data_IF_735126709460
#
_entry.id   IF_735126709460
#
_cell.length_a   1.000
_cell.length_b   1.000
_cell.length_c   1.000
_cell.angle_alpha   90.00
_cell.angle_beta   90.00
_cell.angle_gamma   90.00
#
_symmetry.space_group_name_H-M   'P 1'
#
loop_
_entity.id
_entity.type
_entity.pdbx_description
1 polymer ?
#
# COMPACT_ATOMS: atom_id res chain seq x y z
N UNK A 1 -17.67 -7.21 2.50
CA UNK A 1 -17.74 -6.85 3.59
C UNK A 1 -17.17 -5.64 3.50
N UNK A 2 -16.77 -4.15 4.08
CA UNK A 2 -16.30 -3.68 4.15
C UNK A 2 -14.39 -3.63 4.68
N UNK A 3 -13.79 -2.96 4.08
CA UNK A 3 -12.25 -3.06 4.14
C UNK A 3 -11.49 -1.50 4.73
N UNK A 4 -12.11 -0.57 3.99
CA UNK A 4 -11.16 0.67 4.35
C UNK A 4 -12.20 1.58 3.99
N UNK A 5 -12.48 2.57 4.91
CA UNK A 5 -13.13 4.19 4.82
C UNK A 5 -12.16 5.37 4.67
N UNK A 6 -12.09 5.55 3.78
CA UNK A 6 -10.43 7.29 3.64
C UNK A 6 -10.79 7.99 3.17
N UNK A 7 -10.63 8.89 4.44
CA UNK A 7 -11.43 10.44 4.08
C UNK A 7 -10.61 11.55 3.69
N UNK A 8 -10.56 12.46 2.65
CA UNK A 8 -9.56 13.39 1.70
C UNK A 8 -9.23 14.28 2.84
N UNK A 9 -9.52 14.72 4.29
CA UNK A 9 -9.59 15.07 5.27
C UNK A 9 -7.89 14.73 6.13
N UNK A 10 -8.09 13.54 6.38
CA UNK A 10 -7.06 13.06 7.39
C UNK A 10 -5.97 12.06 6.02
N UNK A 11 -6.05 11.90 4.42
CA UNK A 11 -5.54 11.54 3.92
C UNK A 11 -5.22 12.29 2.65
N UNK A 12 -4.41 13.99 2.87
CA UNK A 12 -3.76 14.98 1.23
C UNK A 12 -3.62 14.29 0.13
N UNK A 13 -3.18 13.57 -0.17
CA UNK A 13 -2.97 12.83 -1.49
C UNK A 13 -3.56 11.47 -1.97
N UNK A 14 -4.46 11.93 -1.50
CA UNK A 14 -6.19 10.88 -2.06
C UNK A 14 -6.77 11.74 -2.91
N UNK A 15 -6.74 11.74 -4.34
CA UNK A 15 -7.13 12.34 -5.23
C UNK A 15 -8.38 11.72 -5.51
N UNK A 16 -9.51 12.69 -5.00
CA UNK A 16 -11.42 12.22 -5.01
C UNK A 16 -11.88 12.44 -6.58
N UNK A 17 -12.81 11.96 -7.30
CA UNK A 17 -13.85 12.46 -7.97
C UNK A 17 -14.04 13.96 -7.55
N UNK A 18 -14.58 14.79 -8.11
CA UNK A 18 -15.59 15.92 -7.92
C UNK A 18 -16.74 15.81 -6.99
N UNK A 19 -16.98 16.64 -5.78
CA UNK A 19 -18.03 16.62 -4.72
C UNK A 19 -17.73 15.48 -4.03
N UNK A 20 -16.89 14.83 -3.98
CA UNK A 20 -16.92 13.75 -3.29
C UNK A 20 -15.14 14.01 -2.51
N UNK A 21 -15.11 13.12 -0.75
CA UNK A 21 -14.33 13.58 0.24
C UNK A 21 -14.12 12.34 0.69
N UNK A 22 -14.96 10.47 0.78
CA UNK A 22 -14.34 9.85 1.19
C UNK A 22 -14.21 8.88 0.10
N UNK A 23 -13.87 7.42 0.21
CA UNK A 23 -13.59 6.13 -0.47
C UNK A 23 -13.82 5.98 0.69
N UNK A 24 -14.96 4.32 0.29
CA UNK A 24 -15.26 2.93 0.69
C UNK A 24 -14.83 2.69 -0.11
N UNK A 25 -14.10 1.34 0.70
CA UNK A 25 -13.53 -0.18 -0.03
C UNK A 25 -14.02 -1.00 0.48
N UNK A 26 -14.94 -2.09 -1.00
CA UNK A 26 -15.45 -2.99 0.10
C UNK A 26 -14.50 -4.64 -0.59
N UNK A 27 -14.32 -5.48 -0.20
CA UNK A 27 -13.88 -6.44 -0.57
C UNK A 27 -14.52 -7.97 -0.52
N UNK A 28 -14.57 -8.96 -1.57
CA UNK A 28 -15.07 -10.38 -1.60
C UNK A 28 -14.15 -11.57 -0.62
N UNK A 29 -14.00 -12.18 0.60
CA UNK A 29 -13.35 -12.64 1.20
C UNK A 29 -13.20 -13.99 0.54
N UNK A 30 -13.36 -14.18 -0.46
CA UNK A 30 -12.89 -15.15 -1.47
C UNK A 30 -11.74 -14.91 -2.76
N UNK A 31 -10.79 -15.99 -2.93
CA UNK A 31 -10.11 -15.57 -4.07
C UNK A 31 -11.19 -16.03 -5.42
N UNK A 32 -10.99 -15.41 -6.50
CA UNK A 32 -11.37 -15.14 -7.63
C UNK A 32 -10.49 -15.63 -9.16
N UNK A 33 -10.13 -17.14 -8.95
CA UNK A 33 -9.34 -17.66 -10.68
C UNK A 33 -9.81 -17.27 -11.84
N UNK A 34 -9.79 -17.35 -12.16
CA UNK A 34 -8.30 -17.47 -12.46
C UNK A 34 -7.36 -16.05 -13.13
N UNK A 35 -7.84 -15.67 -12.96
CA UNK A 35 -7.21 -14.19 -13.16
C UNK A 35 -6.94 -13.39 -12.13
N UNK A 36 -7.14 -13.79 -10.84
CA UNK A 36 -6.64 -13.42 -9.91
C UNK A 36 -6.84 -14.18 -8.75
N UNK A 37 -5.61 -14.60 -7.76
CA UNK A 37 -5.86 -15.48 -6.66
C UNK A 37 -6.01 -14.83 -5.26
N UNK A 38 -6.69 -13.93 -5.06
CA UNK A 38 -7.10 -12.75 -4.23
C UNK A 38 -8.44 -12.18 -3.96
N UNK A 39 -8.63 -11.74 -3.23
CA UNK A 39 -10.00 -10.67 -2.51
C UNK A 39 -9.93 -10.05 -3.71
N UNK A 40 -11.32 -9.77 -3.98
CA UNK A 40 -12.19 -8.92 -5.18
C UNK A 40 -12.49 -7.07 -4.55
N UNK A 41 -12.01 -6.33 -4.86
CA UNK A 41 -12.29 -5.15 -4.65
C UNK A 41 -13.11 -4.53 -5.22
N UNK A 42 -14.28 -3.63 -4.33
CA UNK A 42 -15.55 -3.14 -4.86
C UNK A 42 -15.02 -1.56 -4.31
N UNK A 43 -15.42 -0.08 -5.34
CA UNK A 43 -14.82 1.08 -4.87
C UNK A 43 -15.99 1.73 -4.71
N UNK A 44 -16.34 2.87 -3.92
CA UNK A 44 -17.38 3.57 -3.96
C UNK A 44 -17.04 4.91 -3.04
N UNK A 45 -17.39 5.99 -4.15
CA UNK A 45 -16.50 7.60 -3.87
C UNK A 45 -18.03 8.01 -3.44
N UNK A 46 -18.10 8.65 -2.01
CA UNK A 46 -18.97 9.32 -1.42
C UNK A 46 -18.68 10.38 -1.47
N UNK A 47 -19.89 11.64 -0.98
CA UNK A 47 -19.64 12.87 -0.15
C UNK A 47 -20.24 12.08 1.49
N UNK A 48 -19.66 12.33 2.44
CA UNK A 48 -19.75 12.30 3.89
C UNK A 48 -20.82 12.63 4.33
N UNK A 49 -21.30 14.38 3.88
CA UNK A 49 -22.02 14.67 4.20
C UNK A 49 -23.51 14.49 3.61
N UNK A 50 -23.35 13.61 2.43
CA UNK A 50 -24.31 12.87 2.17
C UNK A 50 -24.91 11.65 2.62
N UNK A 51 -24.04 11.30 3.21
CA UNK A 51 -24.43 9.70 4.04
C UNK A 51 -25.72 9.73 5.28
N UNK A 52 -26.76 9.17 5.27
CA UNK A 52 -27.97 9.55 5.96
C UNK A 52 -27.83 8.73 6.57
N UNK A 53 -27.84 7.10 6.43
CA UNK A 53 -27.84 6.05 7.02
C UNK A 53 -26.59 5.58 7.65
N UNK A 54 -25.63 6.07 8.36
CA UNK A 54 -24.70 5.17 9.17
C UNK A 54 -25.02 3.51 10.08
N UNK A 55 -24.49 2.89 9.63
CA UNK A 55 -24.44 1.31 10.52
C UNK A 55 -23.65 1.53 11.91
N UNK A 56 -24.65 1.35 12.67
CA UNK A 56 -23.89 1.45 14.31
C UNK A 56 -22.58 0.23 14.52
N UNK A 57 -22.52 -0.51 13.11
CA UNK A 57 -21.58 -1.86 13.26
C UNK A 57 -21.94 -2.05 11.82
N UNK A 58 -20.24 -2.49 11.10
CA UNK A 58 -20.56 -3.07 10.05
C UNK A 58 -21.02 -4.40 9.78
N UNK A 59 -21.76 -4.65 8.98
CA UNK A 59 -22.32 -5.61 8.12
C UNK A 59 -21.20 -6.87 8.51
N UNK A 60 -21.68 -7.86 8.97
CA UNK A 60 -20.79 -9.48 9.09
C UNK A 60 -20.98 -9.84 7.89
N UNK A 61 -19.87 -10.28 6.93
CA UNK A 61 -20.05 -11.26 5.83
C UNK A 61 -20.41 -12.52 6.08
N UNK A 62 -21.64 -12.96 5.14
CA UNK A 62 -21.91 -14.19 5.24
C UNK A 62 -21.63 -15.23 4.91
N UNK A 63 -20.51 -15.28 4.34
CA UNK A 63 -19.47 -16.34 4.38
C UNK A 63 -18.12 -16.31 3.77
N UNK A 64 -16.81 -16.96 4.53
CA UNK A 64 -15.81 -16.30 4.40
C UNK A 64 -14.84 -17.55 4.06
N UNK A 65 -14.28 -17.41 2.79
CA UNK A 65 -13.36 -18.75 2.18
C UNK A 65 -11.68 -18.54 3.23
N UNK A 66 -11.29 -17.83 3.58
CA UNK A 66 -10.23 -17.64 4.21
C UNK A 66 -10.19 -16.63 5.41
N UNK A 67 -10.18 -17.20 6.76
CA UNK A 67 -10.23 -16.04 8.14
C UNK A 67 -9.16 -15.04 7.60
N UNK A 68 -8.40 -15.13 7.12
CA UNK A 68 -7.25 -14.20 7.09
C UNK A 68 -7.50 -13.19 6.08
N UNK A 69 -8.54 -12.95 5.24
CA UNK A 69 -9.16 -12.06 4.34
C UNK A 69 -10.43 -11.40 5.52
N UNK A 70 -10.63 -11.89 7.23
CA UNK A 70 -11.18 -10.44 7.66
C UNK A 70 -9.76 -9.93 8.01
N UNK A 71 -10.55 -8.21 8.03
CA UNK A 71 -9.46 -7.38 8.84
C UNK A 71 -9.84 -7.28 10.46
N UNK A 72 -9.06 -7.23 11.16
CA UNK A 72 -8.98 -6.66 12.94
C UNK A 72 -9.35 -5.40 12.63
N UNK A 73 -10.69 -4.83 13.06
CA UNK A 73 -11.42 -3.39 13.14
C UNK A 73 -10.11 -2.68 14.01
N UNK A 74 -9.43 -1.94 13.22
CA UNK A 74 -8.41 -0.98 13.46
C UNK A 74 -8.80 0.64 13.31
N UNK A 75 -8.41 1.99 14.27
CA UNK A 75 -8.34 3.02 14.21
C UNK A 75 -7.31 3.53 13.14
N UNK A 76 -7.01 3.44 11.52
CA UNK A 76 -6.05 4.37 11.01
C UNK A 76 -5.03 5.48 11.77
N UNK A 77 -4.00 5.64 11.53
CA UNK A 77 -3.18 6.71 11.90
C UNK A 77 -2.42 7.23 10.77
N UNK A 78 -2.91 8.12 9.64
CA UNK A 78 -2.53 8.11 8.39
C UNK A 78 -0.96 8.92 8.43
N UNK A 79 -0.12 8.34 8.07
CA UNK A 79 1.34 9.81 8.03
C UNK A 79 1.59 9.80 6.41
N UNK A 80 1.91 11.15 6.39
CA UNK A 80 2.49 11.52 5.20
C UNK A 80 3.86 11.21 4.85
N UNK A 81 4.42 10.26 4.12
CA UNK A 81 5.70 9.72 3.54
C UNK A 81 6.40 10.45 2.50
N UNK A 82 7.45 10.79 1.50
CA UNK A 82 7.93 10.70 0.54
C UNK A 82 8.73 9.58 0.28
N UNK A 83 8.23 9.35 -0.94
CA UNK A 83 8.82 7.52 -1.35
C UNK A 83 9.14 8.11 -2.97
N UNK A 84 9.95 6.86 -3.41
CA UNK A 84 10.35 7.23 -4.89
C UNK A 84 10.13 5.66 -5.35
N UNK A 85 10.25 5.95 -7.33
CA UNK A 85 9.72 5.20 -7.58
C UNK A 85 10.53 3.39 -7.84
N UNK A 86 10.55 2.29 -7.75
CA UNK A 86 10.91 1.20 -7.48
C UNK A 86 12.33 0.60 -8.14
N UNK A 87 13.83 0.78 -8.37
CA UNK A 87 14.71 0.19 -9.09
C UNK A 87 14.52 0.06 -10.44
N UNK A 88 13.60 -1.14 -10.58
CA UNK A 88 13.26 -1.33 -11.64
C UNK A 88 12.62 -0.28 -12.90
N UNK A 89 12.21 0.60 -12.37
CA UNK A 89 11.49 1.37 -13.02
C UNK A 89 12.03 3.04 -13.17
N UNK A 90 13.63 2.64 -12.52
CA UNK A 90 14.72 3.78 -12.63
C UNK A 90 15.05 3.71 -14.39
N UNK A 91 15.80 5.13 -14.55
CA UNK A 91 15.96 5.30 -15.73
C UNK A 91 17.43 4.58 -15.36
N UNK A 92 18.41 3.84 -16.53
CA UNK A 92 19.94 3.72 -16.47
C UNK A 92 20.77 4.63 -15.87
N UNK A 93 20.87 5.68 -16.08
CA UNK A 93 21.99 6.70 -15.46
C UNK A 93 20.96 6.86 -14.25
N UNK A 94 20.01 7.21 -13.97
CA UNK A 94 19.45 6.91 -12.45
C UNK A 94 20.02 6.07 -11.62
N UNK A 95 20.14 4.64 -12.21
CA UNK A 95 20.50 3.32 -11.18
C UNK A 95 21.79 3.75 -10.99
N UNK A 96 22.58 4.05 -12.37
CA UNK A 96 24.03 4.53 -12.16
C UNK A 96 24.01 5.37 -10.43
N UNK A 97 23.39 6.59 -10.67
CA UNK A 97 23.54 7.65 -9.64
C UNK A 97 23.24 7.15 -8.22
N UNK A 98 21.66 5.79 -8.01
CA UNK A 98 21.97 5.67 -6.64
C UNK A 98 22.64 4.66 -6.29
N UNK A 99 23.09 4.13 -7.58
CA UNK A 99 24.48 3.16 -7.23
C UNK A 99 25.58 3.62 -6.66
N UNK A 100 25.77 4.98 -6.83
CA UNK A 100 27.54 5.35 -6.05
C UNK A 100 27.08 6.36 -4.50
N UNK A 101 27.84 4.94 -4.46
CA UNK A 101 27.69 5.73 -2.65
C UNK A 101 28.62 6.63 -2.25
N UNK A 102 29.78 6.96 -2.99
CA UNK A 102 30.27 8.67 -2.57
C UNK A 102 29.46 9.86 -3.21
N UNK A 103 27.86 9.57 -3.25
CA UNK A 103 26.93 10.28 -3.62
C UNK A 103 26.30 10.90 -2.49
N UNK A 104 25.92 9.32 -1.69
CA UNK A 104 24.88 9.51 -0.36
C UNK A 104 26.49 9.87 0.61
N UNK A 105 27.71 9.81 0.92
CA UNK A 105 28.51 10.11 1.97
C UNK A 105 28.41 11.66 1.91
N UNK A 106 28.50 12.39 0.49
CA UNK A 106 28.69 13.87 0.36
C UNK A 106 27.12 14.35 0.89
N UNK A 107 26.25 13.66 0.73
CA UNK A 107 24.84 14.04 1.03
C UNK A 107 24.46 14.47 2.69
N UNK A 108 24.79 13.20 3.33
CA UNK A 108 23.91 13.01 4.27
C UNK A 108 25.87 12.62 5.26
N UNK A 109 26.07 12.97 6.41
CA UNK A 109 26.78 12.45 7.43
C UNK A 109 26.26 11.59 8.21
N UNK A 110 24.33 10.96 8.17
CA UNK A 110 23.90 9.87 8.49
C UNK A 110 23.80 9.20 8.28
N UNK A 111 24.71 8.76 6.97
CA UNK A 111 24.45 7.22 6.50
C UNK A 111 25.66 6.62 6.90
N UNK A 112 24.72 5.44 7.27
CA UNK A 112 25.64 4.42 8.01
C UNK A 112 27.09 3.60 6.88
N UNK A 113 28.00 3.67 7.22
CA UNK A 113 28.84 2.81 6.03
C UNK A 113 28.81 1.49 5.72
N UNK A 114 27.94 0.93 6.88
CA UNK A 114 27.85 -0.34 6.54
C UNK A 114 26.42 -1.04 5.39
N UNK A 115 25.85 0.88 4.47
CA UNK A 115 25.35 0.20 3.64
C UNK A 115 26.33 0.45 2.52
N UNK A 116 27.43 1.04 2.64
CA UNK A 116 28.82 1.24 1.39
C UNK A 116 28.40 0.23 0.65
N UNK A 117 28.60 -1.07 0.78
CA UNK A 117 29.02 -2.81 0.27
C UNK A 117 27.56 -2.68 -0.55
N UNK A 118 26.28 -2.03 -0.09
CA UNK A 118 25.24 -1.63 -1.15
C UNK A 118 24.01 -1.23 -1.47
N UNK A 119 25.16 0.31 -2.15
CA UNK A 119 24.09 1.53 -1.86
C UNK A 119 22.88 1.51 -2.84
N UNK A 120 22.63 0.61 -4.30
CA UNK A 120 21.29 0.18 -4.62
C UNK A 120 20.19 -0.48 -3.53
N UNK A 121 21.02 -0.95 -2.94
CA UNK A 121 19.88 -2.00 -1.46
C UNK A 121 19.38 -0.71 -0.51
N UNK A 122 20.32 0.12 -0.14
CA UNK A 122 20.10 1.52 0.57
C UNK A 122 19.03 1.96 -0.10
N UNK A 123 18.81 2.71 -1.09
CA UNK A 123 18.12 3.55 -2.05
C UNK A 123 16.44 2.12 -1.65
N UNK A 124 16.62 1.04 -1.97
CA UNK A 124 15.58 0.39 -2.23
C UNK A 124 14.66 -0.11 -1.03
N UNK A 125 15.56 -0.06 0.02
CA UNK A 125 14.51 -0.16 1.72
C UNK A 125 14.79 1.27 2.16
N UNK A 126 15.39 1.92 1.18
CA UNK A 126 15.27 3.67 2.84
C UNK A 126 14.54 4.79 1.86
N UNK A 127 13.81 4.50 1.10
CA UNK A 127 13.90 6.37 -0.19
C UNK A 127 12.63 4.92 -1.12
N UNK A 128 13.03 4.06 -1.53
CA UNK A 128 11.87 3.56 -2.50
C UNK A 128 10.76 3.13 -2.08
N UNK A 129 9.85 3.02 -2.95
CA UNK A 129 8.59 2.67 -2.60
C UNK A 129 8.20 1.52 -0.78
N UNK A 130 7.52 2.85 -0.31
CA UNK A 130 7.44 2.96 1.12
C UNK A 130 6.64 1.12 1.08
N UNK A 131 7.31 -0.06 1.99
CA UNK A 131 6.33 -0.80 2.65
C UNK A 131 4.88 -0.36 3.10
N UNK A 132 3.93 -1.32 3.69
CA UNK A 132 2.89 -1.28 4.24
C UNK A 132 1.71 -1.08 3.15
N UNK A 133 0.31 -0.31 4.34
CA UNK A 133 -0.89 0.08 3.66
C UNK A 133 -0.59 1.23 3.69
N UNK A 134 -1.37 1.82 1.97
CA UNK A 134 -0.67 3.46 1.18
C UNK A 134 -1.28 3.19 0.45
N UNK A 135 -1.96 4.53 0.93
CA UNK A 135 -2.49 5.06 -0.03
C UNK A 135 -2.04 6.24 -1.50
N UNK A 136 -2.13 5.81 -2.72
CA UNK A 136 -1.64 6.26 -3.84
C UNK A 136 0.06 5.82 -3.56
N UNK A 137 1.14 7.11 -4.03
CA UNK A 137 2.51 6.66 -3.87
C UNK A 137 2.69 6.07 -5.54
N UNK A 138 3.78 5.07 -5.38
CA UNK A 138 4.13 3.91 -6.43
C UNK A 138 4.47 2.94 -6.41
N UNK A 139 4.30 2.38 -7.40
CA UNK A 139 3.84 0.44 -7.70
C UNK A 139 4.65 0.21 -6.89
N UNK A 140 4.82 -1.06 -5.92
CA UNK A 140 5.50 -1.83 -5.29
C UNK A 140 5.91 -3.10 -6.55
N UNK A 141 7.26 -3.57 -7.05
CA UNK A 141 7.24 -4.67 -7.67
C UNK A 141 8.05 -5.73 -6.89
N UNK A 142 7.85 -6.99 -6.29
CA UNK A 142 8.52 -8.01 -5.99
C UNK A 142 7.58 -9.71 -6.20
N UNK A 143 6.87 -9.54 -6.60
CA UNK A 143 6.28 -10.77 -7.53
C UNK A 143 6.04 -11.05 -8.62
N UNK A 144 5.96 -10.19 -9.67
CA UNK A 144 6.59 -10.12 -11.07
C UNK A 144 7.59 -8.99 -11.23
N UNK A 145 7.72 -8.64 -12.25
CA UNK A 145 8.79 -7.59 -13.25
C UNK A 145 7.49 -6.68 -13.01
N UNK A 146 7.79 -5.01 -13.15
CA UNK A 146 7.16 -3.83 -13.34
C UNK A 146 6.24 -3.94 -14.64
N UNK A 147 4.96 -3.97 -14.72
CA UNK A 147 3.95 -4.16 -15.52
C UNK A 147 3.16 -2.93 -15.64
N UNK A 148 2.92 -1.90 -16.22
CA UNK A 148 2.26 -0.49 -16.25
C UNK A 148 1.04 -1.27 -16.26
N UNK A 149 0.19 -0.42 -15.54
CA UNK A 149 -1.38 -0.71 -15.66
C UNK A 149 -2.06 0.47 -16.47
N UNK A 150 -2.82 -0.40 -17.01
CA UNK A 150 -3.15 0.32 -18.49
C UNK A 150 -4.88 0.51 -17.93
N UNK A 151 -5.62 1.42 -18.13
CA UNK A 151 -7.63 1.56 -18.18
C UNK A 151 -8.43 0.83 -18.87
N UNK A 152 -8.67 -0.44 -19.15
CA UNK A 152 -9.78 -1.37 -19.87
C UNK A 152 -10.73 -0.69 -20.67
N UNK A 153 -11.34 0.45 -20.22
CA UNK A 153 -11.64 0.93 -20.93
C UNK A 153 -11.05 2.33 -22.04
N UNK A 154 -10.23 2.95 -21.62
CA UNK A 154 -9.58 4.09 -22.52
C UNK A 154 -7.84 3.77 -22.50
N UNK A 155 -7.40 2.47 -22.56
CA UNK A 155 -5.86 2.66 -22.43
C UNK A 155 -4.94 3.67 -21.37
N UNK A 156 -5.88 4.96 -21.03
CA UNK A 156 -4.84 5.87 -19.96
C UNK A 156 -3.75 4.43 -18.92
N UNK A 157 -2.65 5.12 -18.81
CA UNK A 157 -1.99 4.49 -17.60
C UNK A 157 -2.67 5.17 -16.68
N UNK A 158 -3.11 3.83 -15.35
CA UNK A 158 -3.49 4.22 -14.63
C UNK A 158 -2.41 4.36 -13.35
N UNK A 159 -3.40 5.29 -12.35
CA UNK A 159 -2.48 5.48 -11.02
C UNK A 159 -2.83 4.35 -9.99
N UNK A 160 -1.26 4.63 -8.98
CA UNK A 160 -1.83 3.66 -7.78
C UNK A 160 -3.09 4.41 -6.63
N UNK A 161 -3.98 3.59 -6.61
CA UNK A 161 -4.74 4.18 -5.46
C UNK A 161 -4.56 4.09 -4.42
N UNK A 162 -4.36 2.60 -3.71
CA UNK A 162 -3.95 1.06 -2.33
C UNK A 162 -3.52 0.91 -3.02
N UNK A 163 -2.71 0.21 -1.56
CA UNK A 163 -1.72 -0.49 -1.35
C UNK A 163 -2.09 -1.36 0.00
N UNK A 164 -2.84 -3.28 -0.14
CA UNK A 164 -3.24 -3.73 0.87
C UNK A 164 -2.61 -4.45 1.16
N UNK A 165 -1.26 -4.41 2.03
CA UNK A 165 -0.17 -5.13 2.28
C UNK A 165 -0.96 -6.15 3.90
N UNK A 166 -0.33 -7.35 3.66
CA UNK A 166 0.38 -8.53 4.86
C UNK A 166 1.02 -7.76 6.22
N UNK A 167 2.35 -7.29 5.67
CA UNK A 167 2.87 -6.27 6.86
C UNK A 167 2.70 -5.03 6.47
N UNK A 168 3.03 -4.43 6.92
CA UNK A 168 3.51 -2.66 7.37
C UNK A 168 4.90 -2.33 7.46
N UNK A 169 5.53 -3.14 7.75
CA UNK A 169 7.31 -3.40 7.64
C UNK A 169 7.69 -4.73 8.07
N UNK A 170 8.87 -5.28 7.52
CA UNK A 170 9.46 -6.32 7.44
C UNK A 170 11.39 -5.95 8.38
N UNK A 171 12.04 -7.01 8.68
CA UNK A 171 13.05 -6.88 8.41
C UNK A 171 14.02 -6.27 7.92
N UNK A 172 14.49 -5.33 6.65
CA UNK A 172 15.05 -4.95 5.86
C UNK A 172 14.47 -3.13 5.77
N UNK A 173 13.30 -3.20 6.07
CA UNK A 173 12.82 -1.97 5.83
C UNK A 173 12.35 -1.30 7.08
N UNK A 174 13.47 -0.83 8.24
CA UNK A 174 12.84 -0.51 9.85
C UNK A 174 12.60 0.90 9.72
N UNK A 175 13.04 1.35 8.91
CA UNK A 175 13.48 3.09 8.38
C UNK A 175 12.03 3.65 8.20
N UNK A 176 11.30 2.71 7.82
CA UNK A 176 9.48 3.15 7.84
C UNK A 176 8.80 2.82 8.76
N UNK A 177 9.60 2.64 10.13
CA UNK A 177 8.71 2.36 11.07
C UNK A 177 8.09 3.85 11.68
N UNK A 178 6.74 3.71 12.02
CA UNK A 178 6.54 5.24 12.49
C UNK A 178 6.73 5.52 13.45
N UNK A 179 7.70 6.60 14.14
CA UNK A 179 8.58 7.35 15.47
C UNK A 179 7.87 6.69 16.47
N UNK A 180 6.63 6.92 16.73
CA UNK A 180 5.86 6.35 17.68
C UNK A 180 5.91 4.83 18.11
N UNK A 181 6.28 4.13 16.67
CA UNK A 181 6.28 3.07 16.96
C UNK A 181 7.60 2.14 17.50
N UNK A 182 8.83 3.03 16.99
CA UNK A 182 10.23 2.56 16.79
C UNK A 182 10.78 2.12 18.49
N UNK A 183 10.06 2.76 19.51
CA UNK A 183 10.15 2.22 20.40
C UNK A 183 9.29 0.82 21.14
N UNK A 184 8.41 0.28 20.55
CA UNK A 184 6.96 -0.45 20.96
C UNK A 184 8.28 -1.81 20.26
N UNK A 185 8.88 -1.68 19.06
CA UNK A 185 9.38 -2.95 18.34
C UNK A 185 9.92 -3.98 18.74
N UNK A 186 10.08 -4.34 20.38
CA UNK A 186 10.62 -5.99 20.51
C UNK A 186 10.28 -6.68 20.03
N UNK A 187 11.14 -7.76 19.12
CA UNK A 187 10.97 -9.09 19.33
C UNK A 187 9.93 -9.11 19.35
N UNK A 188 8.97 -9.96 19.09
CA UNK A 188 7.52 -10.37 19.33
C UNK A 188 7.95 -11.61 19.40
N UNK A 189 7.49 -11.88 20.56
CA UNK A 189 7.28 -13.80 20.92
C UNK A 189 6.26 -14.67 20.41
N UNK A 190 6.35 -15.59 19.87
CA UNK A 190 5.22 -16.28 19.51
C UNK A 190 3.86 -15.98 20.42
N UNK A 191 3.17 -15.50 20.20
CA UNK A 191 1.67 -15.09 20.84
C UNK A 191 1.60 -13.71 21.43
N UNK A 192 2.64 -13.12 20.63
CA UNK A 192 2.27 -11.33 21.19
C UNK A 192 1.86 -11.00 19.97
N UNK A 193 0.87 -9.39 20.03
CA UNK A 193 0.18 -8.86 18.79
C UNK A 193 1.54 -8.28 18.25
N UNK A 194 1.31 -8.34 16.72
CA UNK A 194 2.24 -7.92 15.58
C UNK A 194 2.19 -6.77 15.20
N UNK A 195 2.95 -5.95 15.59
CA UNK A 195 2.82 -4.91 15.72
C UNK A 195 3.21 -4.09 13.80
N UNK A 196 3.69 -4.83 13.20
CA UNK A 196 3.51 -4.85 11.78
C UNK A 196 2.30 -5.55 11.33
N UNK A 197 1.80 -6.34 11.42
CA UNK A 197 0.74 -6.57 10.75
C UNK A 197 -0.97 -6.27 11.55
N UNK A 198 -1.09 -4.65 11.79
CA UNK A 198 -2.86 -4.36 12.81
C UNK A 198 -3.85 -4.92 12.45
N UNK A 199 -4.03 -4.91 11.00
CA UNK A 199 -4.99 -5.27 10.46
C UNK A 199 -5.31 -6.84 10.30
N UNK A 200 -4.14 -7.85 10.96
CA UNK A 200 -4.37 -9.07 10.50
C UNK A 200 -4.54 -9.80 9.39
N UNK A 201 -4.76 -9.04 8.52
CA UNK A 201 -4.94 -9.83 6.77
C UNK A 201 -3.36 -10.07 6.66
N UNK A 202 -3.75 -11.42 5.67
CA UNK A 202 -2.78 -11.93 5.10
C UNK A 202 -2.85 -12.27 3.12
N UNK A 203 -2.43 -11.61 2.73
CA UNK A 203 -2.12 -11.53 0.69
C UNK A 203 -1.64 -12.70 0.81
N UNK A 204 -2.04 -14.35 0.22
CA UNK A 204 -1.26 -14.99 -0.36
C UNK A 204 -0.45 -15.10 0.59
N UNK A 205 1.39 -15.35 0.52
CA UNK A 205 2.51 -16.02 1.07
C UNK A 205 2.86 -14.68 1.61
N UNK A 206 2.70 -13.65 2.09
CA UNK A 206 2.99 -12.11 2.74
C UNK A 206 2.65 -11.49 1.63
N UNK A 207 2.37 -11.57 0.50
CA UNK A 207 1.99 -10.41 -0.07
C UNK A 207 0.99 -9.21 -0.01
N UNK A 208 1.19 -8.46 -1.09
CA UNK A 208 -0.01 -7.13 -1.11
C UNK A 208 -0.76 -7.25 -2.44
N UNK A 209 -1.66 -6.39 -2.06
CA UNK A 209 -3.33 -6.07 -3.26
C UNK A 209 -2.95 -4.70 -3.57
N UNK A 210 -2.14 -4.88 -4.85
CA UNK A 210 -2.07 -3.03 -5.10
C UNK A 210 -3.88 -2.37 -5.86
N UNK A 211 -4.44 -1.42 -5.55
CA UNK A 211 -5.68 -1.34 -6.39
C UNK A 211 -4.97 0.01 -7.37
N UNK A 212 -5.45 -0.33 -8.57
CA UNK A 212 -4.75 0.90 -9.65
C UNK A 212 -6.60 1.74 -9.93
N UNK A 213 -6.41 2.98 -10.20
CA UNK A 213 -7.62 3.61 -11.12
C UNK A 213 -6.91 4.60 -12.17
N UNK A 214 -8.00 4.96 -13.46
CA UNK A 214 -7.74 5.55 -14.56
C UNK A 214 -8.13 7.17 -13.58
N UNK A 215 -7.39 8.02 -14.38
CA UNK A 215 -7.21 9.07 -14.33
C UNK A 215 -8.01 9.88 -14.86
N UNK A 216 -8.22 9.33 -16.10
CA UNK A 216 -9.30 10.53 -16.96
C UNK A 216 -10.58 10.01 -16.52
N UNK A 217 -11.07 9.14 -15.86
CA UNK A 217 -12.52 9.17 -15.14
C UNK A 217 -12.48 7.92 -14.37
N UNK A 218 -13.27 8.19 -13.29
CA UNK A 218 -14.00 8.07 -11.97
C UNK A 218 -14.68 6.88 -12.34
N UNK A 219 -15.12 7.19 -13.16
CA UNK A 219 -16.58 5.76 -13.75
C UNK A 219 -15.64 4.57 -14.49
N UNK A 220 -14.48 4.48 -14.44
CA UNK A 220 -14.12 3.66 -15.33
C UNK A 220 -13.36 2.43 -14.56
N UNK A 221 -13.46 1.39 -14.49
CA UNK A 221 -12.73 0.27 -13.65
C UNK A 221 -11.89 0.35 -12.90
N UNK A 222 -11.33 0.33 -11.90
CA UNK A 222 -10.05 0.14 -11.07
C UNK A 222 -9.55 -1.39 -11.58
N UNK A 223 -8.03 -1.89 -11.31
CA UNK A 223 -7.74 -2.65 -11.78
C UNK A 223 -6.98 -3.43 -10.25
N UNK A 224 -6.67 -4.45 -10.31
CA UNK A 224 -5.73 -4.96 -9.02
C UNK A 224 -4.89 -5.98 -9.55
N UNK A 225 -4.24 -5.87 -8.68
CA UNK A 225 -2.58 -6.35 -9.32
C UNK A 225 -2.18 -7.31 -7.57
N UNK A 226 -1.57 -7.98 -7.45
CA UNK A 226 -0.38 -9.18 -6.50
C UNK A 226 0.72 -8.44 -6.44
N UNK A 227 1.41 -8.05 -5.85
CA UNK A 227 2.77 -8.09 -5.55
C UNK A 227 3.55 -8.12 -4.35
#
# INVERSE_FOLDING_TARGET
MPLAQLYTRDIPDLHTPAGTDLLQVLWCPFDHPPKSYMPRTVLFWRSAAKVANVLAAPPEPPAVQRADYLPEPCLLLPEQVTEYPNPLELSKELRSLVGDWSRWEAASDIVDSCNASYPSEFYSTNLSVAPGWKAGGWASWGLTDPIPQSCPACDTAMNPLLTIATNEWDSSNHSWIPYEMQRSVAPTRAGESRPNQPTAIQIGRGYKQQLYVCPASPEHPHTELMQ
#
